data_IF_021926174932
#
_entry.id   IF_021926174932
#
_cell.length_a   1.000
_cell.length_b   1.000
_cell.length_c   1.000
_cell.angle_alpha   90.00
_cell.angle_beta   90.00
_cell.angle_gamma   90.00
#
_symmetry.space_group_name_H-M   'P 1'
#
loop_
_entity.id
_entity.type
_entity.pdbx_description
1 polymer ?
#
# COMPACT_ATOMS: atom_id res chain seq x y z
N UNK A 1 -52.54 23.70 1.85
CA UNK A 1 -51.78 23.01 1.26
C UNK A 1 -50.21 23.60 1.04
N UNK A 2 -48.94 22.99 1.12
CA UNK A 2 -47.67 23.43 0.95
C UNK A 2 -47.17 23.04 -0.82
N UNK A 3 -46.82 24.12 -1.20
CA UNK A 3 -46.57 24.36 -2.74
C UNK A 3 -45.24 24.75 -2.80
N UNK A 4 -44.22 23.61 -2.85
CA UNK A 4 -42.85 24.38 -3.65
C UNK A 4 -42.65 24.94 -5.21
N UNK A 5 -42.00 25.70 -5.27
CA UNK A 5 -42.36 26.41 -6.49
C UNK A 5 -40.82 27.34 -7.31
N UNK A 6 -39.88 26.34 -6.84
CA UNK A 6 -38.79 26.92 -7.21
C UNK A 6 -37.58 25.68 -7.56
N UNK A 7 -36.06 26.00 -7.97
CA UNK A 7 -35.06 25.11 -8.46
C UNK A 7 -34.37 24.66 -7.60
N UNK A 8 -34.59 23.50 -6.49
CA UNK A 8 -33.93 23.33 -4.73
C UNK A 8 -33.46 22.07 -5.46
N UNK A 9 -32.19 21.86 -5.87
CA UNK A 9 -31.35 20.69 -5.80
C UNK A 9 -30.78 20.20 -4.44
N UNK A 10 -31.91 19.02 -4.09
CA UNK A 10 -30.78 18.35 -2.83
C UNK A 10 -30.10 17.17 -2.97
N UNK A 11 -29.40 17.32 -2.11
CA UNK A 11 -28.06 15.82 -2.35
C UNK A 11 -27.97 15.66 -0.29
N UNK A 12 -28.00 14.42 -0.21
CA UNK A 12 -28.19 14.03 0.95
C UNK A 12 -29.49 13.05 1.43
N UNK A 13 -29.65 12.41 2.52
CA UNK A 13 -31.00 12.06 2.96
C UNK A 13 -31.85 12.86 4.01
N UNK A 14 -33.43 13.06 3.35
CA UNK A 14 -34.52 13.39 4.39
C UNK A 14 -35.75 12.86 4.30
N UNK A 15 -36.38 12.81 5.29
CA UNK A 15 -37.45 12.02 5.96
C UNK A 15 -37.33 10.99 5.19
N UNK A 16 -36.23 9.75 5.05
CA UNK A 16 -36.25 8.61 5.03
C UNK A 16 -36.09 8.67 2.82
N UNK A 17 -36.31 9.46 2.03
CA UNK A 17 -35.44 9.71 1.17
C UNK A 17 -34.36 10.81 0.52
N UNK A 18 -33.26 9.45 0.20
CA UNK A 18 -32.03 10.04 -0.36
C UNK A 18 -32.23 10.51 -1.78
N UNK A 19 -31.53 11.85 -1.91
CA UNK A 19 -31.49 12.49 -3.31
C UNK A 19 -30.11 12.11 -3.63
N UNK A 20 -29.76 11.64 -4.71
CA UNK A 20 -28.40 11.70 -5.41
C UNK A 20 -28.95 12.29 -7.02
N UNK A 21 -27.33 12.34 -7.40
CA UNK A 21 -27.18 12.69 -9.12
C UNK A 21 -26.53 11.56 -9.75
N UNK A 22 -27.29 11.22 -10.62
CA UNK A 22 -26.68 10.30 -11.74
C UNK A 22 -26.59 10.88 -13.15
N UNK A 23 -25.96 10.18 -14.43
CA UNK A 23 -26.17 10.49 -15.65
C UNK A 23 -27.68 11.60 -16.17
N UNK A 24 -28.67 10.70 -15.33
CA UNK A 24 -29.62 10.90 -16.17
C UNK A 24 -30.51 12.20 -15.32
N UNK A 25 -29.98 12.62 -14.09
CA UNK A 25 -30.52 14.14 -13.80
C UNK A 25 -30.01 13.73 -12.02
N UNK A 26 -31.38 14.49 -11.62
CA UNK A 26 -31.24 13.96 -9.90
C UNK A 26 -31.69 13.15 -9.47
N UNK A 27 -32.21 12.23 -8.75
CA UNK A 27 -33.06 11.38 -8.40
C UNK A 27 -33.31 11.08 -7.01
N UNK A 28 -34.27 10.78 -6.47
CA UNK A 28 -34.69 10.95 -5.30
C UNK A 28 -35.45 9.01 -5.13
N UNK A 29 -34.94 8.40 -4.29
CA UNK A 29 -35.41 6.80 -3.84
C UNK A 29 -35.66 6.96 -2.03
N UNK A 30 -36.59 6.08 -2.03
CA UNK A 30 -37.08 6.02 -0.94
C UNK A 30 -35.31 5.14 0.21
N UNK A 31 -35.05 5.16 1.49
CA UNK A 31 -33.73 4.53 1.86
C UNK A 31 -34.60 3.06 1.63
N UNK A 32 -34.42 2.48 0.94
CA UNK A 32 -34.19 1.08 0.79
C UNK A 32 -32.80 0.26 1.83
N UNK A 33 -32.72 -0.71 2.03
CA UNK A 33 -32.27 -1.54 2.69
C UNK A 33 -32.82 -1.81 4.08
N UNK A 34 -31.60 -2.58 5.22
CA UNK A 34 -32.30 -3.02 6.01
C UNK A 34 -31.76 -1.99 6.82
N UNK A 35 -32.45 -1.79 8.45
CA UNK A 35 -32.22 -0.91 9.03
C UNK A 35 -30.38 -1.14 10.08
N UNK A 36 -29.91 -0.22 10.27
CA UNK A 36 -29.22 -0.29 11.58
C UNK A 36 -28.70 -1.15 12.63
N UNK A 37 -29.78 -0.77 13.32
CA UNK A 37 -30.27 -1.41 14.73
C UNK A 37 -30.41 -2.90 14.24
N UNK A 38 -31.66 -3.33 13.41
CA UNK A 38 -31.56 -4.98 12.79
C UNK A 38 -29.95 -5.44 12.49
N UNK A 39 -29.26 -4.98 11.89
CA UNK A 39 -27.88 -4.98 11.26
C UNK A 39 -27.07 -5.25 12.71
N UNK A 40 -27.29 -4.27 13.41
CA UNK A 40 -26.65 -4.67 14.57
C UNK A 40 -26.58 -5.58 15.92
N UNK A 41 -28.42 -5.95 15.32
CA UNK A 41 -28.57 -6.56 16.82
C UNK A 41 -29.39 -7.82 16.57
N UNK A 42 -30.09 -8.09 15.02
CA UNK A 42 -30.83 -9.40 14.55
C UNK A 42 -29.57 -10.78 14.56
N UNK A 43 -29.81 -11.56 15.03
CA UNK A 43 -29.19 -12.87 14.53
C UNK A 43 -28.98 -13.34 13.27
N UNK A 44 -29.72 -13.05 12.20
CA UNK A 44 -28.92 -13.49 10.83
C UNK A 44 -28.75 -12.39 10.20
N UNK A 45 -27.41 -11.75 11.09
CA UNK A 45 -26.85 -10.48 10.42
C UNK A 45 -25.71 -10.69 11.02
N UNK A 46 -25.44 -11.56 12.31
CA UNK A 46 -24.37 -12.26 12.26
C UNK A 46 -23.27 -12.25 11.67
N UNK A 47 -23.26 -13.31 10.61
CA UNK A 47 -22.07 -13.15 9.56
C UNK A 47 -21.92 -11.66 8.81
N UNK A 48 -22.24 -11.39 8.48
CA UNK A 48 -22.33 -9.35 8.10
C UNK A 48 -21.51 -8.80 9.25
N UNK A 49 -22.04 -8.81 10.69
CA UNK A 49 -20.95 -8.41 11.94
C UNK A 49 -19.59 -8.39 11.76
N UNK A 50 -19.22 -9.69 11.56
CA UNK A 50 -18.14 -10.95 11.82
C UNK A 50 -17.51 -10.45 10.16
N UNK A 51 -17.74 -10.27 9.53
CA UNK A 51 -17.02 -10.17 8.05
C UNK A 51 -16.90 -8.54 8.32
N UNK A 52 -17.81 -7.78 8.63
CA UNK A 52 -17.60 -6.22 8.79
C UNK A 52 -16.57 -5.97 9.97
N UNK A 53 -16.21 -6.26 10.59
CA UNK A 53 -15.04 -6.27 11.63
C UNK A 53 -13.91 -6.66 11.41
N UNK A 54 -13.66 -8.35 10.59
CA UNK A 54 -12.26 -8.26 10.21
C UNK A 54 -11.85 -6.98 8.79
N UNK A 55 -13.00 -6.70 7.95
CA UNK A 55 -12.56 -5.86 7.12
C UNK A 55 -11.99 -4.35 7.68
N UNK A 56 -12.45 -3.86 8.60
CA UNK A 56 -12.14 -2.64 9.64
C UNK A 56 -10.99 -2.87 9.65
N UNK A 57 -10.77 -3.94 10.33
CA UNK A 57 -9.33 -4.58 11.06
C UNK A 57 -8.47 -4.44 9.40
N UNK A 58 -8.69 -5.50 8.64
CA UNK A 58 -7.69 -5.00 7.40
C UNK A 58 -7.30 -3.85 6.84
N UNK A 59 -8.69 -3.21 7.25
CA UNK A 59 -8.65 -1.50 7.08
C UNK A 59 -7.31 -0.54 7.48
N UNK A 60 -7.68 -0.31 8.72
CA UNK A 60 -6.57 -0.32 9.46
C UNK A 60 -5.12 -0.51 9.37
N UNK A 61 -5.10 -1.69 9.72
CA UNK A 61 -3.78 -2.19 9.04
C UNK A 61 -3.16 -1.78 7.58
N UNK A 62 -4.07 -1.88 6.93
CA UNK A 62 -3.89 -1.50 5.73
C UNK A 62 -3.34 0.20 5.64
N UNK A 63 -3.97 1.17 6.48
CA UNK A 63 -3.35 2.13 6.58
C UNK A 63 -2.04 2.47 7.13
N UNK A 64 -1.93 1.32 8.35
CA UNK A 64 -0.54 1.87 9.08
C UNK A 64 0.65 1.32 8.21
N UNK A 65 0.63 0.03 7.43
CA UNK A 65 1.23 0.19 6.40
C UNK A 65 1.64 1.39 5.54
N UNK A 66 0.82 1.71 4.64
CA UNK A 66 1.10 2.82 4.02
C UNK A 66 1.05 4.01 4.35
N UNK A 67 1.04 4.22 5.90
CA UNK A 67 1.43 5.28 6.42
C UNK A 67 3.05 4.91 6.78
N UNK A 68 3.12 4.39 7.34
CA UNK A 68 4.28 3.70 7.41
C UNK A 68 5.88 4.03 6.40
N UNK A 69 5.24 3.45 5.33
CA UNK A 69 6.11 3.65 3.95
C UNK A 69 5.65 5.05 3.32
N UNK A 70 5.40 5.80 3.81
CA UNK A 70 4.34 6.89 2.86
C UNK A 70 5.41 7.64 2.30
N UNK A 71 7.06 7.99 2.73
CA UNK A 71 8.17 8.95 2.20
C UNK A 71 8.42 8.19 0.42
N UNK A 72 8.53 6.63 0.80
CA UNK A 72 8.63 6.69 -0.67
C UNK A 72 7.59 6.03 -1.42
N UNK A 73 6.17 5.89 -1.24
CA UNK A 73 4.81 5.62 -1.60
C UNK A 73 4.56 6.90 -1.94
N UNK A 74 4.73 8.26 -2.08
CA UNK A 74 4.47 9.58 -2.83
C UNK A 74 5.04 9.51 -3.93
N UNK A 75 5.89 8.60 -4.90
CA UNK A 75 6.38 8.41 -5.78
C UNK A 75 6.08 7.09 -6.80
N UNK A 76 5.25 6.12 -5.76
CA UNK A 76 4.29 5.10 -6.62
C UNK A 76 3.11 4.86 -6.44
N UNK A 77 2.58 5.85 -7.39
CA UNK A 77 0.91 6.01 -7.43
C UNK A 77 0.05 5.07 -8.15
N UNK A 78 -0.83 4.18 -7.52
CA UNK A 78 -1.46 3.88 -7.87
C UNK A 78 -2.99 4.23 -7.06
N UNK A 79 -4.22 4.32 -8.34
CA UNK A 79 -5.59 4.67 -7.32
C UNK A 79 -5.96 3.67 -6.64
N UNK A 80 -5.83 2.91 -6.74
CA UNK A 80 -6.66 1.27 -6.16
C UNK A 80 -5.93 0.69 -5.22
N UNK A 81 -4.30 0.89 -5.09
CA UNK A 81 -3.64 1.14 -4.29
C UNK A 81 -4.39 0.40 -2.90
N UNK A 82 -4.97 1.30 -1.91
CA UNK A 82 -5.70 0.94 -0.83
C UNK A 82 -6.67 -0.06 -1.06
N UNK A 83 -7.80 -0.29 -1.98
CA UNK A 83 -8.41 -1.35 -1.89
C UNK A 83 -7.92 -2.51 -2.83
N UNK A 84 -6.95 -2.53 -3.50
CA UNK A 84 -5.80 -3.72 -3.19
C UNK A 84 -5.30 -4.34 -2.61
N UNK A 85 -5.03 -3.49 -1.60
CA UNK A 85 -3.93 -3.84 -0.04
C UNK A 85 -4.81 -4.35 0.77
N UNK A 86 -6.25 -3.94 0.92
CA UNK A 86 -7.32 -4.38 1.97
C UNK A 86 -8.20 -5.56 0.97
N UNK A 87 -7.78 -5.96 0.13
CA UNK A 87 -8.29 -6.87 -0.26
C UNK A 87 -7.64 -8.16 0.16
N UNK A 88 -5.94 -7.76 0.01
CA UNK A 88 -5.08 -9.27 0.46
C UNK A 88 -4.88 -8.88 1.99
N UNK A 89 -4.96 -8.29 2.56
CA UNK A 89 -4.77 -8.00 4.38
C UNK A 89 -6.39 -8.64 4.88
N UNK A 90 -7.71 -8.48 3.94
CA UNK A 90 -8.75 -9.20 4.38
C UNK A 90 -8.31 -10.51 4.25
N UNK A 91 -7.79 -11.67 3.06
CA UNK A 91 -7.47 -12.90 2.92
C UNK A 91 -6.38 -13.11 3.75
N UNK A 92 -5.45 -12.32 4.53
CA UNK A 92 -4.45 -12.66 5.44
C UNK A 92 -5.51 -12.96 6.27
N UNK A 93 -6.25 -12.00 7.19
CA UNK A 93 -7.27 -12.16 8.23
C UNK A 93 -7.96 -13.37 8.34
N UNK A 94 -8.14 -13.85 7.15
CA UNK A 94 -9.14 -15.08 7.30
C UNK A 94 -7.78 -16.38 7.33
N UNK A 95 -6.42 -16.35 7.05
CA UNK A 95 -6.11 -17.61 7.34
C UNK A 95 -5.31 -17.62 9.32
N UNK A 96 -5.86 -16.79 9.95
CA UNK A 96 -5.86 -16.85 11.60
C UNK A 96 -6.29 -17.68 11.93
N UNK A 97 -5.99 -18.75 12.69
CA UNK A 97 -6.73 -19.88 13.16
C UNK A 97 -6.92 -19.62 14.82
N UNK A 98 -6.12 -18.79 15.27
CA UNK A 98 -6.10 -18.38 16.49
C UNK A 98 -7.55 -18.11 17.33
N UNK A 99 -7.61 -16.93 16.11
CA UNK A 99 -9.29 -16.18 17.24
C UNK A 99 -10.22 -16.85 16.40
N UNK A 100 -11.44 -16.72 16.58
CA UNK A 100 -12.75 -16.79 16.21
C UNK A 100 -13.43 -15.78 14.96
N UNK A 101 -14.18 -16.19 14.00
CA UNK A 101 -14.53 -15.77 13.13
C UNK A 101 -15.22 -14.35 13.42
N UNK A 102 -14.58 -13.41 13.42
CA UNK A 102 -15.26 -11.64 13.63
C UNK A 102 -14.38 -11.31 14.79
N UNK A 103 -13.48 -11.86 14.88
CA UNK A 103 -12.31 -11.49 15.94
C UNK A 103 -10.97 -11.86 15.53
N UNK A 104 -10.64 -12.68 14.32
CA UNK A 104 -9.43 -12.47 13.62
C UNK A 104 -8.70 -11.44 13.34
N UNK A 105 -7.64 -11.36 13.46
CA UNK A 105 -6.60 -10.25 13.14
C UNK A 105 -5.86 -10.47 12.27
N UNK A 106 -4.72 -9.21 12.15
CA UNK A 106 -3.61 -9.93 10.89
C UNK A 106 -2.41 -9.64 11.35
N UNK A 107 -1.98 -10.14 12.85
CA UNK A 107 -0.95 -10.32 13.03
C UNK A 107 -1.23 -12.21 13.81
N UNK A 108 -1.93 -12.56 13.65
CA UNK A 108 -2.27 -13.53 13.92
C UNK A 108 -2.52 -14.62 12.80
N UNK A 109 -2.72 -14.08 11.74
CA UNK A 109 -2.52 -14.49 9.84
C UNK A 109 -1.63 -14.63 9.83
N UNK A 110 -1.56 -15.66 8.40
CA UNK A 110 0.23 -15.43 7.46
C UNK A 110 0.07 -14.12 6.68
N UNK A 111 1.18 -13.66 7.49
CA UNK A 111 1.80 -11.81 6.60
C UNK A 111 2.62 -12.35 5.64
N UNK A 112 3.00 -13.66 5.23
CA UNK A 112 3.99 -14.14 4.46
C UNK A 112 3.53 -13.42 3.14
N UNK A 113 2.09 -14.45 2.92
CA UNK A 113 1.11 -13.67 2.20
C UNK A 113 1.13 -12.13 1.44
N UNK A 114 2.06 -11.20 2.13
CA UNK A 114 2.02 -9.76 1.26
C UNK A 114 3.18 -9.78 0.64
N UNK A 115 4.28 -10.53 1.04
CA UNK A 115 5.30 -10.23 0.19
C UNK A 115 5.35 -10.87 -1.77
N UNK A 116 5.38 -9.73 -2.46
CA UNK A 116 5.59 -9.51 -3.61
C UNK A 116 4.31 -8.62 -4.08
N UNK A 117 4.24 -8.04 -3.24
CA UNK A 117 2.87 -6.90 -3.00
C UNK A 117 3.37 -5.89 -3.77
N UNK A 118 3.11 -5.39 -4.95
CA UNK A 118 3.12 -4.14 -5.54
C UNK A 118 2.04 -3.09 -5.38
N UNK A 119 2.75 -2.12 -4.89
CA UNK A 119 2.03 -0.73 -4.34
C UNK A 119 1.56 -0.36 -5.71
N UNK A 120 2.46 -0.05 -7.21
CA UNK A 120 1.97 0.60 -8.19
C UNK A 120 2.00 -1.08 -9.40
N UNK A 121 0.73 -1.05 -9.71
CA UNK A 121 0.30 -1.95 -10.82
C UNK A 121 1.05 -2.01 -11.77
N UNK A 122 1.33 -0.47 -12.67
CA UNK A 122 1.97 0.41 -13.75
C UNK A 122 3.13 0.01 -13.79
N UNK A 123 3.99 0.01 -12.53
CA UNK A 123 5.42 -0.31 -12.49
C UNK A 123 5.61 -1.41 -11.31
N UNK A 124 5.48 -2.35 -11.63
CA UNK A 124 6.01 -3.62 -10.95
C UNK A 124 7.47 -3.81 -10.73
N UNK A 125 7.90 -4.22 -9.33
CA UNK A 125 9.30 -4.67 -9.23
C UNK A 125 9.93 -5.48 -10.28
N UNK A 126 9.34 -6.71 -10.22
CA UNK A 126 9.61 -7.71 -11.63
C UNK A 126 9.61 -7.40 -13.16
N UNK A 127 8.79 -6.32 -12.97
CA UNK A 127 9.03 -5.72 -14.58
C UNK A 127 9.39 -4.69 -14.75
N UNK A 128 10.00 -3.84 -14.07
CA UNK A 128 11.32 -2.87 -14.09
C UNK A 128 12.46 -2.82 -13.41
N UNK A 129 12.71 -3.95 -12.77
CA UNK A 129 14.18 -4.16 -12.61
C UNK A 129 14.96 -5.65 -12.47
N UNK A 130 15.94 -5.85 -13.53
CA UNK A 130 15.77 -7.24 -13.91
C UNK A 130 17.41 -7.39 -13.40
N UNK A 131 18.06 -6.50 -12.51
CA UNK A 131 19.07 -6.52 -11.57
C UNK A 131 18.60 -7.96 -10.59
N UNK A 132 19.61 -8.92 -10.11
CA UNK A 132 19.43 -9.52 -9.32
C UNK A 132 19.78 -9.00 -7.71
N UNK A 133 19.13 -9.80 -6.75
CA UNK A 133 19.30 -8.49 -5.54
C UNK A 133 19.54 -9.69 -4.50
N UNK A 134 20.04 -9.45 -3.44
CA UNK A 134 19.90 -9.78 -2.21
C UNK A 134 19.85 -9.53 -1.15
N UNK A 135 18.40 -9.75 -0.39
CA UNK A 135 17.78 -9.12 0.67
C UNK A 135 17.59 -10.03 2.24
N UNK A 136 18.27 -8.83 3.28
CA UNK A 136 18.25 -10.17 4.44
C UNK A 136 17.77 -8.91 5.49
N UNK A 137 16.85 -9.67 6.28
CA UNK A 137 16.80 -9.08 7.29
C UNK A 137 16.92 -9.57 8.77
N UNK A 138 17.74 -9.18 10.02
CA UNK A 138 18.18 -9.92 10.91
C UNK A 138 17.41 -9.43 12.32
N UNK A 139 16.13 -10.19 12.79
CA UNK A 139 15.40 -9.75 13.75
C UNK A 139 16.35 -9.17 14.96
N UNK A 140 16.99 -10.01 15.68
CA UNK A 140 18.06 -9.96 16.39
C UNK A 140 18.69 -8.77 16.70
N UNK A 141 19.53 -8.16 15.53
CA UNK A 141 20.24 -6.38 15.56
C UNK A 141 19.03 -5.58 14.85
N UNK A 142 18.09 -6.09 14.44
CA UNK A 142 16.92 -5.11 13.84
C UNK A 142 17.64 -4.49 11.95
N UNK A 143 18.71 -5.36 11.61
CA UNK A 143 19.68 -4.62 10.26
C UNK A 143 18.41 -5.67 9.12
N UNK A 144 17.70 -4.65 8.38
CA UNK A 144 17.04 -4.83 7.05
C UNK A 144 18.80 -4.23 6.05
N UNK A 145 19.31 -5.47 5.17
CA UNK A 145 19.91 -5.10 4.18
C UNK A 145 19.24 -5.34 2.49
N UNK A 146 19.78 -4.69 1.56
CA UNK A 146 19.59 -4.72 0.24
C UNK A 146 20.89 -4.58 -0.77
N UNK A 147 21.59 -5.95 -1.45
CA UNK A 147 22.80 -5.58 -2.28
C UNK A 147 22.26 -6.23 -3.76
N UNK A 148 22.92 -5.35 -4.55
CA UNK A 148 22.73 -5.14 -6.46
C UNK A 148 24.10 -5.84 -6.46
N UNK A 149 24.67 -6.19 -7.00
CA UNK A 149 25.85 -6.48 -7.83
C UNK A 149 25.84 -5.01 -8.98
N UNK A 150 26.94 -4.77 -9.51
CA UNK A 150 27.05 -3.66 -10.05
C UNK A 150 26.26 -4.15 -11.69
N UNK A 151 25.76 -3.42 -12.60
CA UNK A 151 24.71 -4.05 -13.52
C UNK A 151 24.59 -2.23 -14.50
N UNK A 152 24.65 -2.94 -15.96
CA UNK A 152 24.13 -2.00 -16.82
C UNK A 152 22.40 -1.11 -16.86
N UNK A 153 22.19 -0.09 -16.24
CA UNK A 153 21.04 0.30 -16.20
C UNK A 153 20.28 0.85 -17.30
N UNK A 154 20.33 0.83 -18.39
CA UNK A 154 20.06 0.58 -19.88
C UNK A 154 19.27 -1.08 -20.14
N UNK A 155 20.52 -2.16 -20.04
CA UNK A 155 19.86 -3.42 -19.76
C UNK A 155 18.98 -3.91 -18.81
N UNK A 156 18.95 -3.30 -17.42
CA UNK A 156 19.12 -4.22 -15.96
C UNK A 156 17.43 -3.64 -15.62
N UNK A 157 17.62 -2.19 -16.27
CA UNK A 157 15.85 -1.21 -16.37
C UNK A 157 15.15 -1.25 -17.10
N UNK A 158 14.02 -1.54 -17.02
CA UNK A 158 13.08 -0.91 -17.96
C UNK A 158 12.39 0.47 -17.06
N UNK A 159 12.95 1.12 -18.18
CA UNK A 159 12.79 2.28 -17.70
C UNK A 159 11.61 3.35 -18.47
N UNK A 160 11.11 4.59 -17.52
CA UNK A 160 10.13 5.23 -19.39
C UNK A 160 11.05 5.62 -20.17
N UNK A 161 10.13 6.62 -21.02
CA UNK A 161 10.61 7.29 -21.62
C UNK A 161 10.51 8.72 -21.59
N UNK A 162 11.86 9.33 -21.47
CA UNK A 162 12.49 10.40 -20.70
C UNK A 162 13.19 10.55 -19.67
N UNK A 163 13.66 9.20 -19.48
CA UNK A 163 14.37 9.12 -18.27
C UNK A 163 15.86 9.25 -18.50
N UNK A 164 16.65 10.17 -17.75
CA UNK A 164 17.94 10.16 -17.45
C UNK A 164 18.31 9.88 -16.79
N UNK A 165 18.04 9.66 -15.44
CA UNK A 165 18.61 9.01 -14.09
C UNK A 165 17.43 8.46 -13.14
N UNK A 166 17.83 7.72 -12.50
CA UNK A 166 17.26 6.61 -11.67
C UNK A 166 17.69 6.49 -10.09
N UNK A 167 16.84 6.66 -9.06
CA UNK A 167 17.45 5.95 -7.40
C UNK A 167 16.71 4.06 -7.54
N UNK A 168 17.50 3.65 -6.25
CA UNK A 168 17.32 2.38 -5.91
C UNK A 168 16.69 2.74 -4.49
N UNK A 169 15.69 2.20 -3.71
CA UNK A 169 15.32 3.18 -2.60
C UNK A 169 15.02 1.65 -1.81
N UNK A 170 14.97 1.60 -0.60
CA UNK A 170 14.83 0.50 0.24
C UNK A 170 14.16 0.97 1.49
N UNK A 171 13.61 0.03 2.45
CA UNK A 171 13.01 0.71 3.64
C UNK A 171 12.39 -0.58 4.52
N UNK A 172 12.85 -0.55 5.44
CA UNK A 172 12.11 -1.60 6.76
C UNK A 172 11.03 -0.79 7.97
N UNK A 173 10.18 -1.17 7.91
CA UNK A 173 9.32 -0.88 9.16
C UNK A 173 8.59 -1.89 9.97
N UNK A 174 8.62 -1.56 11.22
CA UNK A 174 7.75 -2.20 12.12
C UNK A 174 6.17 -1.84 12.20
N UNK A 175 5.44 -2.79 12.24
CA UNK A 175 4.30 -2.60 11.83
C UNK A 175 3.33 -2.89 13.55
N UNK A 176 2.84 -2.01 14.16
CA UNK A 176 1.67 -1.93 14.83
C UNK A 176 0.70 -1.93 14.88
N UNK A 177 -0.12 -3.25 14.38
CA UNK A 177 -1.45 -3.07 13.92
C UNK A 177 -2.28 -2.99 15.14
N UNK A 178 -2.48 -3.26 16.50
CA UNK A 178 -3.16 -2.81 17.43
C UNK A 178 -3.17 -1.47 17.60
N UNK A 179 -1.79 -0.69 18.04
CA UNK A 179 -1.87 0.73 18.46
C UNK A 179 -2.03 1.70 17.28
N UNK A 180 -2.31 0.68 16.07
CA UNK A 180 -2.34 1.66 14.81
C UNK A 180 -1.08 2.86 14.25
N UNK A 181 0.09 1.84 14.92
CA UNK A 181 1.42 2.79 14.87
C UNK A 181 2.22 2.06 14.35
N UNK A 182 3.71 2.75 14.15
CA UNK A 182 5.00 2.46 12.97
C UNK A 182 6.21 3.16 13.03
N UNK A 183 7.21 2.18 12.86
CA UNK A 183 8.59 2.96 13.10
C UNK A 183 8.98 2.43 11.40
N UNK A 184 9.84 3.48 10.89
CA UNK A 184 10.10 2.90 9.73
C UNK A 184 11.35 4.09 9.46
N UNK A 185 12.34 3.05 8.93
CA UNK A 185 13.94 3.74 8.38
C UNK A 185 14.06 2.86 6.46
N UNK A 186 14.93 4.00 6.30
CA UNK A 186 15.03 3.71 4.53
C UNK A 186 16.59 4.11 4.48
N UNK A 187 16.98 3.62 3.45
CA UNK A 187 18.15 4.26 2.46
C UNK A 187 18.02 3.94 0.79
N UNK A 188 18.63 4.81 0.43
CA UNK A 188 18.54 4.86 -1.02
C UNK A 188 20.05 5.29 -1.86
N UNK A 189 20.13 4.99 -3.49
CA UNK A 189 21.58 5.42 -3.87
C UNK A 189 21.05 6.89 -4.23
N UNK A 190 22.46 7.28 -4.32
CA UNK A 190 22.27 8.62 -4.89
C UNK A 190 21.54 8.96 -6.55
N UNK A 191 20.92 9.57 -6.70
CA UNK A 191 20.46 10.07 -8.40
C UNK A 191 21.56 9.15 -9.23
N UNK A 192 21.28 8.13 -9.96
CA UNK A 192 22.42 7.33 -10.72
C UNK A 192 21.94 7.92 -12.19
N UNK A 193 22.97 7.88 -13.06
CA UNK A 193 22.63 7.87 -14.43
C UNK A 193 22.38 6.65 -15.23
N UNK A 194 20.79 7.14 -15.65
CA UNK A 194 21.08 6.09 -16.67
C UNK A 194 21.45 5.64 -18.06
N UNK A 195 22.60 4.86 -18.20
CA UNK A 195 23.78 4.86 -19.18
C UNK A 195 24.16 3.39 -19.20
N UNK A 196 24.83 3.30 -20.26
CA UNK A 196 24.94 1.91 -20.43
C UNK A 196 26.47 1.71 -19.42
N UNK A 197 26.78 1.93 -19.17
CA UNK A 197 28.19 1.85 -17.70
C UNK A 197 27.41 1.34 -16.88
N UNK A 198 28.37 0.08 -16.31
CA UNK A 198 27.75 -0.56 -14.68
C UNK A 198 27.84 0.41 -13.90
N UNK A 199 26.88 0.44 -12.78
CA UNK A 199 26.63 1.12 -11.85
C UNK A 199 27.74 0.30 -10.86
N UNK A 200 28.11 1.13 -9.75
CA UNK A 200 28.91 0.88 -9.02
C UNK A 200 28.72 -0.38 -7.88
N UNK A 201 28.38 -1.61 -6.85
CA UNK A 201 27.54 -2.35 -6.37
C UNK A 201 26.95 -1.62 -5.85
N UNK A 202 25.45 -1.84 -5.53
CA UNK A 202 24.70 -0.42 -4.19
C UNK A 202 24.19 -1.78 -3.19
N UNK A 203 24.43 -1.14 -2.03
CA UNK A 203 24.22 -2.01 -0.93
C UNK A 203 23.51 -0.87 0.16
N UNK A 204 22.20 -0.89 0.33
CA UNK A 204 21.46 -0.47 1.26
C UNK A 204 21.27 -0.95 2.24
N UNK A 205 21.03 -0.64 3.66
CA UNK A 205 20.52 -0.72 5.09
C UNK A 205 19.93 0.20 5.32
N UNK A 206 18.91 -0.39 6.18
CA UNK A 206 18.25 0.23 7.38
C UNK A 206 18.26 -0.72 8.41
N UNK A 207 18.05 0.06 9.88
CA UNK A 207 18.34 -0.56 11.19
C UNK A 207 16.88 0.00 11.85
N UNK A 208 16.24 -0.87 12.07
CA UNK A 208 15.01 -0.94 13.15
C UNK A 208 15.21 -1.38 14.62
N UNK A 209 14.29 -1.32 15.32
CA UNK A 209 14.29 -2.01 16.98
C UNK A 209 15.03 -3.42 16.77
N UNK A 210 15.94 -3.44 17.97
CA UNK A 210 16.85 -4.95 17.52
C UNK A 210 15.73 -5.66 18.57
N UNK A 211 15.37 -7.09 18.40
CA UNK A 211 14.62 -8.05 18.81
C UNK A 211 13.28 -7.26 18.76
N UNK A 212 13.21 -6.53 17.88
CA UNK A 212 11.04 -6.12 17.45
C UNK A 212 9.99 -7.81 17.97
N UNK A 213 9.23 -7.34 18.44
CA UNK A 213 8.13 -8.19 18.90
C UNK A 213 6.99 -7.65 17.47
N UNK A 214 7.03 -6.58 16.92
CA UNK A 214 6.19 -6.58 15.82
C UNK A 214 6.83 -7.11 14.54
N UNK A 215 5.61 -7.38 13.79
CA UNK A 215 5.68 -7.70 12.06
C UNK A 215 6.65 -6.68 11.25
N UNK A 216 7.91 -7.17 10.91
CA UNK A 216 8.12 -6.02 10.24
C UNK A 216 7.73 -6.35 8.49
N UNK A 217 8.39 -5.01 7.57
CA UNK A 217 8.37 -5.12 6.51
C UNK A 217 9.59 -4.30 5.77
N UNK A 218 9.73 -5.20 4.93
CA UNK A 218 10.72 -4.81 4.15
C UNK A 218 10.52 -4.27 2.62
N UNK A 219 10.53 -2.86 2.05
CA UNK A 219 10.19 -2.52 0.37
C UNK A 219 10.77 -1.91 -0.16
N UNK A 220 11.33 -2.54 -1.56
CA UNK A 220 12.20 -2.03 -2.46
C UNK A 220 11.59 -1.73 -3.48
N UNK A 221 12.12 -0.30 -3.53
CA UNK A 221 11.84 0.60 -5.32
C UNK A 221 12.64 1.61 -5.97
N UNK A 222 12.44 1.44 -7.20
CA UNK A 222 13.47 2.10 -8.39
C UNK A 222 12.27 3.44 -8.70
N UNK A 223 12.73 4.70 -8.44
CA UNK A 223 11.87 6.07 -9.04
C UNK A 223 13.45 6.38 -10.16
N UNK A 224 11.95 7.19 -10.97
CA UNK A 224 12.88 7.76 -12.55
C UNK A 224 12.82 9.15 -12.13
N UNK A 225 13.78 9.90 -12.80
CA UNK A 225 14.04 11.03 -13.10
C UNK A 225 14.41 11.93 -14.30
N UNK A 226 13.95 12.58 -14.64
CA UNK A 226 14.69 13.57 -16.07
C UNK A 226 15.15 14.69 -15.72
N UNK A 227 16.50 15.03 -16.21
CA UNK A 227 17.31 15.99 -16.19
C UNK A 227 17.29 17.03 -17.21
N UNK A 228 17.02 18.62 -16.55
CA UNK A 228 16.93 19.10 -17.52
C UNK A 228 17.50 20.25 -17.29
N UNK A 229 18.47 21.09 -17.87
CA UNK A 229 18.94 22.35 -17.65
C UNK A 229 19.81 22.14 -16.23
N UNK A 230 20.21 21.24 -15.88
CA UNK A 230 21.13 20.11 -14.36
C UNK A 230 19.77 20.56 -13.26
N UNK A 231 18.96 20.65 -13.60
CA UNK A 231 18.23 20.20 -12.52
C UNK A 231 16.98 19.05 -12.70
N UNK A 232 16.84 17.86 -11.50
CA UNK A 232 16.44 16.50 -11.91
C UNK A 232 14.95 16.82 -11.38
N UNK A 233 14.54 16.25 -12.04
CA UNK A 233 12.91 16.51 -11.90
C UNK A 233 12.09 14.79 -11.93
N UNK A 234 11.48 14.28 -10.62
CA UNK A 234 10.61 12.98 -10.74
C UNK A 234 10.26 12.66 -11.93
N UNK A 235 9.67 11.69 -12.41
CA UNK A 235 9.20 11.28 -13.02
C UNK A 235 7.24 10.74 -12.72
N UNK A 236 6.18 11.69 -12.23
CA UNK A 236 5.39 11.59 -11.03
C UNK A 236 4.26 10.81 -11.99
N UNK A 237 4.42 10.81 -13.17
CA UNK A 237 3.40 10.38 -13.48
C UNK A 237 2.59 8.99 -13.42
N UNK A 238 2.89 7.94 -12.73
CA UNK A 238 2.17 6.86 -11.76
C UNK A 238 2.37 5.90 -12.92
N UNK A 239 3.15 5.64 -14.18
CA UNK A 239 3.06 4.66 -14.70
C UNK A 239 4.47 3.85 -14.54
N UNK A 240 5.64 4.39 -13.75
CA UNK A 240 6.68 3.51 -13.83
C UNK A 240 7.39 3.10 -12.57
N UNK A 241 7.21 3.88 -11.69
CA UNK A 241 8.25 4.08 -10.16
C UNK A 241 7.69 2.85 -10.07
N UNK A 242 8.16 1.84 -9.19
CA UNK A 242 8.01 0.53 -9.14
C UNK A 242 8.54 0.78 -7.19
N UNK A 243 7.78 0.05 -6.62
CA UNK A 243 7.43 -0.13 -5.02
C UNK A 243 6.76 -1.36 -4.98
N UNK A 244 7.69 -2.86 -3.73
CA UNK A 244 7.52 -3.67 -3.41
C UNK A 244 7.50 -4.37 -2.17
N UNK A 245 6.49 -4.95 -1.91
CA UNK A 245 6.78 -5.67 -0.49
C UNK A 245 8.22 -6.69 -0.63
N UNK A 246 9.29 -7.16 -0.08
CA UNK A 246 10.41 -8.02 -0.84
C UNK A 246 10.17 -8.70 0.84
N UNK A 247 10.21 -8.53 1.86
CA UNK A 247 10.43 -9.06 3.00
C UNK A 247 9.15 -9.02 3.94
N UNK A 248 8.63 -10.20 4.59
CA UNK A 248 7.92 -10.12 5.68
C UNK A 248 8.58 -11.08 6.50
N UNK A 249 8.81 -10.38 7.74
CA UNK A 249 9.24 -11.21 9.02
C UNK A 249 8.53 -10.64 10.22
N UNK A 250 7.53 -12.19 10.62
CA UNK A 250 7.07 -12.18 11.74
C UNK A 250 7.81 -12.84 13.05
N UNK A 251 7.83 -12.48 14.32
CA UNK A 251 8.25 -13.13 15.62
C UNK A 251 7.52 -14.54 15.68
#
# INVERSE_FOLDING_TARGET
>A
MAKQTGIIKLKGTIGGISFYKTADGHLAREKGGVDKNRIQNDPAFQRTRENGSEFGRAGKGGKVLRNAIRVLLQNAKDKRVVSRLTKSLVAITKTDTTNERGLRTLQDGNLSLLEGFEFNLNGKLGATLFAAFTKTFDRVSGDATLDLAAFSPTVRIAAPAGTTHFKVVMGASELDFVNETSTFENDETAILPYTAANTAAIALSATITANSTLPVVQVLGVEFYQEVNGEMYALKNGAYNALSVVTIDTP
#
